data_IF_077994090934
#
_entry.id   IF_077994090934
#
_cell.length_a   1.000
_cell.length_b   1.000
_cell.length_c   1.000
_cell.angle_alpha   90.00
_cell.angle_beta   90.00
_cell.angle_gamma   90.00
#
_symmetry.space_group_name_H-M   'P 1'
#
loop_
_entity.id
_entity.type
_entity.pdbx_description
1 polymer ?
#
# COMPACT_ATOMS: atom_id res chain seq x y z
N UNK A 1 17.02 -8.20 27.21
CA UNK A 1 16.36 -7.35 26.29
C UNK A 1 16.94 -6.61 25.59
N UNK A 2 17.14 -6.04 24.28
CA UNK A 2 18.11 -4.39 23.83
C UNK A 2 17.05 -3.75 24.00
N UNK A 3 16.60 -2.74 24.31
CA UNK A 3 15.31 -1.70 24.34
C UNK A 3 15.21 -1.45 22.85
N UNK A 4 14.28 -1.31 22.56
CA UNK A 4 14.09 -0.72 21.42
C UNK A 4 13.87 0.31 20.87
N UNK A 5 14.73 1.22 20.00
CA UNK A 5 14.26 2.04 19.54
C UNK A 5 14.29 2.77 17.98
N UNK A 6 13.46 3.95 17.46
CA UNK A 6 12.96 4.16 16.69
C UNK A 6 13.53 5.52 16.23
N UNK A 7 14.29 5.45 15.37
CA UNK A 7 15.09 6.55 14.29
C UNK A 7 14.11 7.04 12.92
N UNK A 8 13.89 8.33 12.66
CA UNK A 8 13.20 8.98 11.61
C UNK A 8 14.36 8.21 10.50
N UNK A 9 13.62 8.29 9.40
CA UNK A 9 14.99 7.78 7.73
C UNK A 9 15.21 9.12 7.73
N UNK A 10 14.64 10.60 7.85
CA UNK A 10 15.28 11.76 7.80
C UNK A 10 14.24 12.04 6.26
N UNK A 11 13.67 11.09 5.71
CA UNK A 11 13.28 11.29 4.47
C UNK A 11 11.45 12.27 4.84
N UNK A 12 10.41 12.15 3.54
CA UNK A 12 9.18 12.93 4.27
C UNK A 12 8.22 11.63 5.04
N UNK A 13 8.84 10.58 5.25
CA UNK A 13 8.12 9.76 6.09
C UNK A 13 8.93 8.67 6.20
N UNK A 14 8.71 7.72 7.35
CA UNK A 14 9.16 6.40 7.51
C UNK A 14 10.05 6.70 8.85
N UNK A 15 10.25 4.98 9.74
CA UNK A 15 11.00 5.13 10.53
C UNK A 15 11.73 3.77 10.36
N UNK A 16 12.49 3.56 11.38
CA UNK A 16 13.70 2.48 11.16
C UNK A 16 13.26 1.45 12.86
N UNK A 17 13.02 0.60 13.04
CA UNK A 17 12.69 0.37 14.08
C UNK A 17 13.96 -0.78 14.37
N UNK A 18 14.60 -0.27 15.52
CA UNK A 18 15.97 -1.24 16.00
C UNK A 18 16.11 -2.17 17.43
N UNK A 19 16.62 -2.87 17.14
CA UNK A 19 16.72 -3.74 18.93
C UNK A 19 15.21 -4.75 18.98
N UNK A 20 14.64 -4.84 17.99
CA UNK A 20 13.25 -5.54 18.17
C UNK A 20 13.88 -7.01 17.17
N UNK A 21 13.47 -8.24 17.63
CA UNK A 21 13.52 -9.78 16.58
C UNK A 21 11.91 -10.26 17.17
N UNK A 22 11.61 -9.83 15.60
CA UNK A 22 10.61 -10.45 15.66
C UNK A 22 9.98 -12.18 15.27
N UNK A 23 10.93 -12.57 15.29
CA UNK A 23 10.69 -14.30 16.10
C UNK A 23 10.19 -14.48 17.01
N UNK A 24 10.68 -13.77 18.18
CA UNK A 24 10.38 -13.39 19.35
C UNK A 24 8.93 -12.96 20.10
N UNK A 25 8.45 -13.60 20.87
CA UNK A 25 7.30 -12.63 21.16
C UNK A 25 7.66 -11.35 21.62
N UNK A 26 6.79 -10.30 20.82
CA UNK A 26 7.06 -8.81 21.21
C UNK A 26 5.99 -8.10 22.43
N UNK A 27 6.71 -7.63 23.41
CA UNK A 27 6.04 -6.87 24.61
C UNK A 27 5.04 -6.06 24.50
N UNK A 28 4.33 -5.93 25.05
CA UNK A 28 3.01 -5.13 25.15
C UNK A 28 3.68 -3.11 25.05
N UNK A 29 4.85 -3.10 25.98
CA UNK A 29 5.43 -2.09 25.84
C UNK A 29 6.05 -1.60 24.66
N UNK A 30 6.48 -2.47 24.31
CA UNK A 30 7.41 -2.47 22.66
C UNK A 30 6.28 -2.16 21.47
N UNK A 31 5.27 -3.21 21.76
CA UNK A 31 4.08 -3.02 20.33
C UNK A 31 3.49 -1.52 20.93
N UNK A 32 3.10 -0.92 21.85
CA UNK A 32 2.70 0.27 21.94
C UNK A 32 3.52 1.83 21.50
N UNK A 33 4.73 1.40 21.70
CA UNK A 33 5.96 1.99 21.07
C UNK A 33 5.88 2.19 19.93
N UNK A 34 6.11 0.89 18.87
CA UNK A 34 6.00 0.81 17.79
C UNK A 34 4.40 1.44 17.27
N UNK A 35 3.53 1.20 17.57
CA UNK A 35 2.05 1.52 17.17
C UNK A 35 1.88 2.73 17.59
N UNK A 36 2.72 3.51 18.55
CA UNK A 36 2.79 4.93 18.30
C UNK A 36 3.75 5.50 17.36
N UNK A 37 4.67 4.91 17.09
CA UNK A 37 5.91 5.58 16.24
C UNK A 37 5.22 5.05 14.92
N UNK A 38 4.52 4.14 14.51
CA UNK A 38 3.73 4.04 12.98
C UNK A 38 2.42 4.98 12.87
N UNK A 39 1.36 5.66 14.04
CA UNK A 39 0.51 7.11 13.78
C UNK A 39 1.85 8.46 13.64
N UNK A 40 2.77 8.44 13.54
CA UNK A 40 3.56 9.64 13.41
C UNK A 40 4.43 9.52 12.42
N UNK A 41 4.73 8.43 11.58
CA UNK A 41 6.00 8.10 10.99
C UNK A 41 5.06 7.58 9.33
N UNK A 42 4.19 6.91 9.99
CA UNK A 42 2.89 6.62 8.75
C UNK A 42 3.68 5.25 8.09
N UNK A 43 4.92 5.36 8.13
CA UNK A 43 6.03 3.58 7.64
C UNK A 43 6.56 3.53 8.64
N UNK A 44 6.92 2.20 9.38
CA UNK A 44 7.67 1.49 10.00
C UNK A 44 8.58 0.27 9.18
N UNK A 45 10.06 0.20 9.46
CA UNK A 45 10.86 -0.68 8.60
C UNK A 45 11.24 -1.34 9.74
N UNK A 46 11.58 -2.71 9.54
CA UNK A 46 11.94 -3.70 10.44
C UNK A 46 13.06 -4.50 9.45
N UNK A 47 14.31 -4.09 9.50
CA UNK A 47 15.34 -4.72 8.87
C UNK A 47 15.94 -6.13 9.29
N UNK A 48 16.76 -6.82 8.56
CA UNK A 48 16.82 -8.04 8.74
C UNK A 48 16.60 -9.14 9.49
N UNK A 49 15.47 -9.49 9.31
CA UNK A 49 13.93 -10.37 10.29
C UNK A 49 14.57 -11.52 9.40
N UNK A 50 14.14 -12.60 10.59
CA UNK A 50 14.62 -13.78 10.15
C UNK A 50 12.65 -14.81 10.61
N UNK A 51 12.01 -14.23 10.03
CA UNK A 51 10.56 -15.07 10.10
C UNK A 51 9.94 -15.52 9.22
N UNK A 52 8.68 -16.19 9.38
CA UNK A 52 7.88 -17.27 8.65
C UNK A 52 6.58 -16.69 8.87
N UNK A 53 5.82 -16.83 7.75
CA UNK A 53 4.36 -16.27 7.86
C UNK A 53 3.66 -16.71 9.11
N UNK A 54 3.46 -17.37 9.63
CA UNK A 54 2.35 -17.70 11.08
C UNK A 54 3.16 -16.49 11.96
N UNK A 55 4.58 -16.47 11.81
CA UNK A 55 4.74 -15.14 12.46
C UNK A 55 4.65 -13.78 12.14
N UNK A 56 4.96 -13.60 10.76
CA UNK A 56 4.41 -12.41 10.21
C UNK A 56 3.10 -12.73 10.63
N UNK A 57 1.87 -13.27 10.09
CA UNK A 57 0.39 -13.45 10.47
C UNK A 57 0.01 -12.79 12.40
N UNK A 58 0.93 -13.56 13.17
CA UNK A 58 1.01 -13.12 14.60
C UNK A 58 1.29 -11.87 14.53
N UNK A 59 2.30 -11.03 13.73
CA UNK A 59 2.90 -9.73 13.96
C UNK A 59 1.81 -8.97 13.21
N UNK A 60 1.39 -9.06 12.39
CA UNK A 60 0.43 -8.29 11.82
C UNK A 60 -0.91 -8.22 12.52
N UNK A 61 -1.30 -9.33 12.95
CA UNK A 61 -2.56 -9.29 13.68
C UNK A 61 -2.41 -8.66 15.09
N UNK A 62 -1.22 -7.77 15.71
CA UNK A 62 -1.66 -6.69 16.77
C UNK A 62 -1.96 -5.39 16.49
N UNK A 63 -2.10 -5.34 15.22
CA UNK A 63 -2.34 -4.36 14.25
C UNK A 63 -3.74 -4.38 14.33
N UNK A 64 -4.83 -5.48 14.21
CA UNK A 64 -5.90 -5.27 13.52
C UNK A 64 -6.36 -6.85 12.98
N UNK A 65 -7.35 -7.28 12.71
CA UNK A 65 -8.25 -8.49 12.21
C UNK A 65 -7.39 -8.24 10.46
N UNK A 66 -7.01 -9.42 10.66
CA UNK A 66 -6.41 -9.62 8.90
C UNK A 66 -7.30 -10.15 8.14
N UNK A 67 -7.18 -9.11 7.21
CA UNK A 67 -7.78 -8.89 5.54
C UNK A 67 -7.68 -10.28 4.98
N UNK A 68 -8.05 -10.78 4.23
CA UNK A 68 -8.59 -12.04 3.55
C UNK A 68 -8.19 -11.55 2.34
N UNK A 69 -7.13 -12.63 1.71
CA UNK A 69 -6.43 -12.61 0.56
C UNK A 69 -7.51 -12.48 -0.49
N UNK A 70 -7.82 -11.75 -1.98
CA UNK A 70 -9.01 -11.91 -3.05
C UNK A 70 -8.77 -13.20 -3.52
N UNK A 71 -9.97 -13.93 -3.55
CA UNK A 71 -10.10 -15.46 -4.28
C UNK A 71 -9.60 -15.02 -5.30
N UNK A 72 -9.77 -13.70 -6.49
CA UNK A 72 -9.85 -13.86 -7.47
C UNK A 72 -8.29 -13.14 -7.83
N UNK A 73 -7.43 -13.09 -6.63
CA UNK A 73 -6.07 -13.12 -6.67
C UNK A 73 -5.60 -14.44 -7.15
N UNK A 74 -5.99 -15.35 -6.98
CA UNK A 74 -5.85 -17.06 -6.51
C UNK A 74 -5.88 -17.66 -7.93
N UNK A 75 -5.18 -16.77 -9.34
CA UNK A 75 -5.20 -17.63 -10.50
C UNK A 75 -3.55 -17.33 -10.27
N UNK A 76 -3.19 -17.61 -9.18
CA UNK A 76 -1.83 -18.42 -8.88
C UNK A 76 -1.59 -19.50 -8.41
N UNK A 77 -0.92 -20.64 -8.92
CA UNK A 77 -0.60 -21.90 -7.74
C UNK A 77 0.30 -21.32 -6.59
N UNK A 78 -1.17 -21.74 -5.58
CA UNK A 78 -0.59 -21.14 -4.14
C UNK A 78 0.06 -22.19 -3.52
N UNK A 79 -0.20 -23.76 -3.98
CA UNK A 79 0.85 -24.68 -4.02
C UNK A 79 2.06 -24.28 -3.87
N UNK A 80 2.57 -23.79 -4.76
CA UNK A 80 4.15 -23.88 -5.45
C UNK A 80 4.73 -22.42 -4.88
N UNK A 81 4.13 -21.58 -3.76
CA UNK A 81 4.12 -20.19 -3.61
C UNK A 81 5.17 -20.06 -2.46
N UNK A 82 5.65 -21.25 -1.85
CA UNK A 82 6.14 -21.25 -0.15
C UNK A 82 4.95 -20.86 1.04
N UNK A 83 4.06 -20.38 0.54
CA UNK A 83 2.85 -20.15 1.54
C UNK A 83 2.06 -20.92 2.28
N UNK A 84 2.86 -21.43 3.65
CA UNK A 84 2.35 -22.44 4.27
C UNK A 84 0.54 -22.62 3.96
N UNK A 85 0.03 -23.90 4.44
CA UNK A 85 -1.22 -24.06 4.19
C UNK A 85 -2.21 -23.29 4.91
N UNK A 86 -1.94 -22.88 5.81
CA UNK A 86 -2.73 -22.57 6.75
C UNK A 86 -2.63 -20.86 7.13
N UNK A 87 -1.71 -20.14 6.34
CA UNK A 87 -1.25 -18.91 5.82
C UNK A 87 -1.83 -18.41 4.38
N UNK A 88 -2.29 -19.43 4.08
CA UNK A 88 -2.81 -18.76 2.08
C UNK A 88 -3.81 -17.91 2.15
N UNK A 89 -5.10 -17.91 3.15
CA UNK A 89 -5.82 -17.30 2.93
C UNK A 89 -5.58 -16.02 3.48
N UNK A 90 -4.32 -15.66 4.46
CA UNK A 90 -4.05 -14.45 5.20
C UNK A 90 -2.72 -14.01 3.94
N UNK A 91 -1.88 -14.73 3.46
CA UNK A 91 -0.74 -13.88 2.70
C UNK A 91 -0.60 -14.17 1.51
N UNK A 92 -1.08 -12.74 0.63
CA UNK A 92 -0.51 -12.73 -0.72
C UNK A 92 1.18 -12.94 -1.09
N UNK A 93 1.44 -13.76 -2.18
CA UNK A 93 2.20 -13.43 -2.88
C UNK A 93 2.65 -12.65 -3.84
N UNK A 94 3.54 -11.29 -3.55
CA UNK A 94 4.24 -10.40 -4.95
C UNK A 94 5.64 -11.16 -5.34
N UNK A 95 5.07 -11.41 -6.59
CA UNK A 95 6.27 -12.39 -6.85
C UNK A 95 6.58 -11.90 -8.64
N UNK A 96 7.88 -11.75 -8.99
CA UNK A 96 7.68 -12.41 -10.56
C UNK A 96 8.17 -14.09 -11.08
N UNK A 97 8.02 -14.37 -9.82
CA UNK A 97 8.41 -16.38 -9.75
C UNK A 97 7.92 -17.08 -10.52
N UNK A 98 8.54 -18.07 -11.14
CA UNK A 98 7.76 -19.16 -12.14
C UNK A 98 8.21 -20.06 -11.49
N UNK A 99 7.60 -21.23 -11.16
CA UNK A 99 7.53 -22.62 -10.76
C UNK A 99 6.90 -23.25 -12.15
N UNK A 100 7.39 -24.18 -12.42
CA UNK A 100 6.76 -25.17 -13.93
C UNK A 100 6.11 -24.25 -15.13
N UNK A 101 6.67 -23.33 -15.24
CA UNK A 101 6.26 -22.54 -15.89
C UNK A 101 4.60 -21.37 -15.20
N UNK A 102 4.51 -21.74 -14.11
CA UNK A 102 3.14 -21.13 -14.17
C UNK A 102 3.68 -19.84 -12.64
N UNK A 103 3.21 -18.78 -12.74
CA UNK A 103 3.62 -17.71 -11.74
C UNK A 103 3.24 -18.10 -10.60
N UNK A 104 3.92 -18.25 -9.55
CA UNK A 104 3.37 -18.21 -7.93
C UNK A 104 2.83 -16.86 -7.24
N UNK A 105 3.12 -15.59 -7.91
CA UNK A 105 2.64 -14.40 -7.25
C UNK A 105 2.45 -13.78 -8.35
N UNK A 106 1.75 -12.03 -7.63
CA UNK A 106 1.16 -11.33 -8.55
C UNK A 106 2.42 -10.15 -8.88
N UNK A 107 1.85 -9.19 -10.10
CA UNK A 107 2.66 -8.07 -9.96
C UNK A 107 4.14 -7.81 -10.88
N UNK A 108 3.99 -9.16 -11.26
CA UNK A 108 5.40 -9.12 -12.05
C UNK A 108 6.69 -8.53 -12.02
N UNK A 109 7.71 -7.91 -13.11
CA UNK A 109 8.34 -6.99 -12.84
C UNK A 109 8.61 -5.88 -13.13
N UNK A 110 6.93 -5.18 -13.50
CA UNK A 110 7.03 -3.82 -14.32
C UNK A 110 6.89 -2.70 -13.13
N UNK A 111 6.73 -1.54 -13.41
CA UNK A 111 7.12 -0.56 -12.75
C UNK A 111 5.50 -0.34 -12.53
N UNK A 112 4.43 -0.14 -10.91
CA UNK A 112 3.58 0.22 -10.42
C UNK A 112 3.21 1.90 -10.40
N UNK A 113 1.90 1.69 -10.89
CA UNK A 113 2.09 3.16 -10.20
C UNK A 113 1.46 3.68 -9.12
N UNK A 114 1.76 4.55 -8.75
CA UNK A 114 1.14 5.31 -7.08
C UNK A 114 -0.34 4.82 -7.23
N UNK A 115 -0.41 4.56 -5.83
CA UNK A 115 -1.64 4.34 -5.51
C UNK A 115 -1.67 3.55 -4.35
N UNK A 116 -3.22 3.66 -3.59
CA UNK A 116 -3.64 2.92 -1.99
C UNK A 116 -3.88 1.96 -2.42
N UNK A 117 -3.70 0.70 -1.58
CA UNK A 117 -4.10 -0.55 -1.64
C UNK A 117 -5.79 -1.19 -1.60
N UNK A 118 -6.48 -1.30 -2.58
CA UNK A 118 -7.45 -1.92 -2.31
C UNK A 118 -8.36 -0.59 -2.40
N UNK A 119 -7.89 0.26 -2.52
CA UNK A 119 -9.05 1.68 -2.33
C UNK A 119 -10.02 1.59 -3.22
N UNK A 120 -10.57 0.62 -4.16
CA UNK A 120 -11.37 0.20 -5.13
C UNK A 120 -12.72 -0.62 -4.16
N UNK A 121 -12.18 -0.79 -3.12
CA UNK A 121 -13.35 -1.56 -2.25
C UNK A 121 -13.95 -0.45 -1.28
N UNK A 122 -15.37 -0.34 -1.08
CA UNK A 122 -15.61 0.08 0.30
C UNK A 122 -15.21 0.63 1.29
N UNK A 123 -14.20 -0.37 2.13
CA UNK A 123 -13.37 -0.39 3.16
C UNK A 123 -12.14 -1.32 2.67
N UNK A 124 -11.11 -0.66 2.44
CA UNK A 124 -9.91 -0.36 1.96
C UNK A 124 -9.30 -0.86 3.43
N UNK A 125 -7.97 -1.64 2.90
CA UNK A 125 -7.45 -2.15 4.02
C UNK A 125 -6.58 -0.96 4.43
N UNK A 126 -6.64 -0.55 5.98
CA UNK A 126 -5.92 0.21 6.85
C UNK A 126 -4.17 0.50 7.02
N UNK A 127 -3.96 -0.87 6.64
CA UNK A 127 -2.27 -1.33 6.54
C UNK A 127 -1.88 -2.16 5.90
N UNK A 128 -0.67 -2.15 5.59
CA UNK A 128 -0.20 -3.82 4.80
C UNK A 128 1.24 -3.79 5.30
N UNK A 129 1.47 -4.88 5.51
CA UNK A 129 3.04 -5.20 6.11
C UNK A 129 3.87 -6.26 4.84
N UNK A 130 4.82 -5.82 4.34
CA UNK A 130 5.71 -6.86 2.93
C UNK A 130 6.55 -7.01 3.87
N UNK A 131 6.99 -8.34 3.13
CA UNK A 131 7.99 -8.88 3.86
C UNK A 131 8.96 -9.55 2.78
N UNK A 132 10.23 -9.19 2.99
CA UNK A 132 11.21 -9.70 1.74
C UNK A 132 11.78 -10.84 1.96
N UNK A 133 11.81 -11.36 1.20
CA UNK A 133 12.00 -12.89 1.33
C UNK A 133 13.34 -13.41 0.05
N UNK A 134 12.72 -13.06 -1.35
CA UNK A 134 14.05 -12.29 -2.18
C UNK A 134 13.52 -11.03 -3.19
N UNK A 135 15.40 -10.23 -3.41
CA UNK A 135 15.37 -9.61 -3.84
C UNK A 135 16.10 -8.65 -4.91
N UNK A 136 15.84 -8.96 -5.91
CA UNK A 136 17.20 -8.09 -7.28
C UNK A 136 17.92 -7.37 -6.28
N UNK A 137 19.46 -7.30 -6.60
CA UNK A 137 20.62 -6.59 -6.42
C UNK A 137 20.10 -4.77 -6.07
N UNK A 138 19.51 -4.65 -7.79
CA UNK A 138 19.23 -3.26 -8.34
C UNK A 138 17.30 -3.14 -8.31
N UNK A 139 17.02 -2.10 -8.41
CA UNK A 139 15.48 -1.85 -9.14
C UNK A 139 14.48 -2.35 -7.83
N UNK A 140 13.56 -2.48 -8.66
CA UNK A 140 12.24 -3.31 -7.45
C UNK A 140 12.46 -2.09 -5.89
N UNK A 141 12.68 -1.09 -5.92
CA UNK A 141 12.30 -0.22 -4.47
C UNK A 141 10.79 0.00 -4.60
N UNK A 142 10.61 0.22 -3.16
CA UNK A 142 9.28 0.74 -3.04
C UNK A 142 9.01 2.48 -2.61
N UNK A 143 8.66 2.91 -3.79
CA UNK A 143 8.22 4.52 -3.16
C UNK A 143 7.00 4.82 -2.14
N UNK A 144 7.02 5.65 -1.07
CA UNK A 144 5.50 6.11 -0.51
C UNK A 144 5.85 7.34 -0.22
N UNK A 145 4.39 8.27 -0.51
CA UNK A 145 4.18 9.12 -0.52
C UNK A 145 3.45 9.47 0.99
N UNK A 146 3.89 10.71 1.49
CA UNK A 146 3.05 11.14 2.83
C UNK A 146 1.86 12.09 2.23
N UNK A 147 0.74 11.65 2.13
CA UNK A 147 -0.18 12.39 1.71
C UNK A 147 -1.45 13.30 2.64
N UNK A 148 -0.86 12.87 3.94
CA UNK A 148 -1.21 14.33 4.78
C UNK A 148 -0.40 15.66 4.38
N UNK A 149 1.41 15.67 4.26
CA UNK A 149 2.13 16.79 3.54
C UNK A 149 1.49 17.09 2.15
N UNK A 150 0.89 15.87 1.63
CA UNK A 150 0.49 16.71 0.56
C UNK A 150 -0.54 17.25 -0.13
N UNK A 151 -1.41 17.03 1.21
CA UNK A 151 -3.29 17.70 1.70
C UNK A 151 -2.65 19.23 2.62
N UNK A 152 -1.35 19.31 3.50
CA UNK A 152 -1.27 20.16 4.11
C UNK A 152 -0.68 21.44 3.32
N UNK A 153 -0.05 20.97 2.43
CA UNK A 153 0.72 22.16 1.36
C UNK A 153 -0.13 22.07 -0.08
N UNK A 154 -1.65 21.29 -0.42
CA UNK A 154 -1.90 21.76 -1.60
C UNK A 154 -2.26 23.40 -1.51
N UNK A 155 -2.49 23.79 -2.82
CA UNK A 155 -3.05 25.28 -2.67
C UNK A 155 -3.78 25.61 -2.73
N UNK A 156 -4.77 26.73 -2.10
CA UNK A 156 -5.73 27.10 -1.48
C UNK A 156 -6.74 26.61 -2.63
N UNK A 157 -6.78 27.58 -3.62
CA UNK A 157 -7.59 26.84 -5.20
C UNK A 157 -7.73 25.36 -5.35
N UNK A 158 -7.05 24.75 -5.18
CA UNK A 158 -7.04 23.37 -5.39
C UNK A 158 -7.93 22.52 -4.17
N UNK A 159 -7.26 22.96 -2.90
CA UNK A 159 -7.84 22.27 -1.57
C UNK A 159 -9.58 23.10 -1.81
N UNK A 160 -9.72 24.11 -2.25
CA UNK A 160 -11.66 24.82 -2.70
C UNK A 160 -11.89 23.77 -3.44
N UNK A 161 -11.44 23.37 -4.53
CA UNK A 161 -11.63 23.14 -5.82
C UNK A 161 -12.40 21.46 -5.57
N UNK A 162 -11.28 20.88 -4.71
CA UNK A 162 -11.83 19.32 -4.21
C UNK A 162 -12.49 19.07 -3.30
N UNK A 163 -12.93 20.20 -2.08
CA UNK A 163 -13.54 20.35 -0.90
C UNK A 163 -14.73 19.10 -1.07
N UNK A 164 -15.16 18.42 -0.39
CA UNK A 164 -16.74 17.55 -0.25
C UNK A 164 -16.35 16.88 -1.45
N UNK A 165 -15.78 16.86 -2.37
CA UNK A 165 -15.67 15.95 -3.77
C UNK A 165 -15.67 14.56 -3.68
N UNK A 166 -16.34 13.90 -4.14
CA UNK A 166 -15.97 12.17 -4.02
C UNK A 166 -15.42 12.02 -5.51
N UNK A 167 -14.62 10.77 -5.50
CA UNK A 167 -14.02 10.21 -6.79
C UNK A 167 -14.31 9.00 -6.57
N UNK A 168 -14.39 8.06 -7.78
CA UNK A 168 -14.15 6.25 -7.76
C UNK A 168 -13.15 6.16 -8.13
N UNK A 169 -12.55 4.90 -7.67
CA UNK A 169 -11.73 4.27 -7.66
C UNK A 169 -11.64 3.10 -8.26
N UNK A 170 -10.59 2.97 -9.37
CA UNK A 170 -11.35 1.87 -10.08
C UNK A 170 -10.70 0.45 -10.08
N UNK A 171 -11.83 -0.17 -9.65
CA UNK A 171 -11.44 -1.84 -9.87
C UNK A 171 -11.28 -2.41 -11.08
N UNK A 172 -11.53 -2.12 -11.95
CA UNK A 172 -11.03 -2.88 -13.28
C UNK A 172 -10.18 -3.32 -13.67
N UNK A 173 -8.68 -2.24 -13.00
CA UNK A 173 -7.37 -2.63 -13.48
C UNK A 173 -6.52 -2.80 -12.50
N UNK A 174 -5.42 -3.84 -12.66
CA UNK A 174 -4.66 -3.66 -11.19
C UNK A 174 -3.44 -2.83 -11.19
N UNK A 175 -2.52 -2.81 -10.21
CA UNK A 175 -1.38 -1.51 -10.06
C UNK A 175 -0.55 -1.40 -11.03
N UNK A 176 -0.63 -2.75 -12.01
CA UNK A 176 0.82 -2.38 -13.52
C UNK A 176 -0.49 -2.31 -14.56
N UNK A 177 -1.64 -1.67 -14.03
CA UNK A 177 -2.52 -1.13 -15.59
C UNK A 177 -3.39 -2.69 -16.13
N UNK A 178 -2.75 -3.39 -16.05
CA UNK A 178 -3.19 -5.14 -16.44
C UNK A 178 -5.04 -5.27 -15.75
N UNK A 179 -5.84 -5.84 -17.25
CA UNK A 179 -7.24 -5.71 -16.66
C UNK A 179 -7.85 -6.52 -16.11
N UNK A 180 -8.19 -6.62 -14.99
CA UNK A 180 -8.64 -7.91 -14.10
C UNK A 180 -9.42 -9.17 -14.60
N UNK A 181 -9.16 -9.85 -14.55
CA UNK A 181 -10.25 -11.31 -14.99
C UNK A 181 -11.76 -11.07 -14.53
N UNK A 182 -12.52 -10.83 -15.47
CA UNK A 182 -14.11 -11.00 -15.53
C UNK A 182 -14.35 -9.19 -15.73
N UNK A 183 -13.45 -8.35 -15.70
CA UNK A 183 -13.55 -6.58 -16.68
C UNK A 183 -13.74 -6.89 -17.71
N UNK A 184 -14.25 -5.45 -17.79
CA UNK A 184 -14.45 -5.10 -19.56
C UNK A 184 -13.66 -3.80 -19.49
N UNK A 185 -13.48 -3.20 -20.63
CA UNK A 185 -12.34 -1.99 -20.89
C UNK A 185 -13.57 -0.94 -20.47
N UNK A 186 -13.70 0.03 -19.96
CA UNK A 186 -14.64 1.33 -19.69
C UNK A 186 -14.25 2.32 -20.30
N UNK A 187 -14.84 2.65 -21.35
CA UNK A 187 -14.76 3.56 -22.31
C UNK A 187 -14.96 5.21 -21.96
N UNK A 188 -15.71 5.51 -20.94
CA UNK A 188 -16.53 6.21 -20.20
C UNK A 188 -16.47 6.53 -18.64
N UNK A 189 -15.63 7.11 -18.28
CA UNK A 189 -14.82 7.33 -16.82
C UNK A 189 -15.81 7.43 -16.08
N UNK A 190 -17.00 7.87 -16.02
CA UNK A 190 -18.05 7.67 -15.12
C UNK A 190 -19.00 6.82 -14.79
N UNK A 191 -18.65 5.67 -15.60
CA UNK A 191 -19.07 4.32 -15.37
C UNK A 191 -18.16 3.05 -15.23
N UNK A 192 -16.74 4.11 -14.75
CA UNK A 192 -15.35 2.83 -14.19
C UNK A 192 -16.48 2.46 -13.39
N UNK A 193 -16.10 0.89 -12.51
CA UNK A 193 -16.65 -0.04 -11.88
C UNK A 193 -15.39 0.12 -10.99
N UNK A 194 -15.83 0.44 -9.41
CA UNK A 194 -15.36 0.35 -7.69
C UNK A 194 -15.70 1.29 -7.42
N UNK A 195 -15.45 1.63 -5.78
CA UNK A 195 -15.70 2.09 -4.45
C UNK A 195 -15.95 4.49 -5.01
N UNK A 196 -16.22 4.70 -3.89
CA UNK A 196 -16.58 6.04 -4.48
C UNK A 196 -16.04 6.66 -3.06
N UNK A 197 -14.99 7.46 -2.80
CA UNK A 197 -14.44 8.09 -1.93
C UNK A 197 -14.84 9.50 -1.75
N UNK A 198 -14.24 9.88 -0.65
CA UNK A 198 -13.93 11.36 -0.74
C UNK A 198 -12.60 11.15 -0.97
N UNK A 199 -12.52 12.69 -2.01
CA UNK A 199 -10.68 13.19 -2.46
C UNK A 199 -10.17 13.68 -1.15
N UNK A 200 -10.47 14.07 0.45
CA UNK A 200 -10.11 14.18 1.10
C UNK A 200 -10.44 13.11 2.48
N UNK A 201 -9.67 12.52 2.77
CA UNK A 201 -10.79 11.39 4.10
C UNK A 201 -10.19 12.16 5.28
N UNK A 202 -10.52 11.81 6.38
CA UNK A 202 -10.10 12.02 7.73
C UNK A 202 -9.99 11.28 8.49
N UNK A 203 -8.53 10.64 9.14
CA UNK A 203 -7.63 9.74 9.41
C UNK A 203 -8.40 9.64 10.97
N UNK A 204 -9.03 8.47 11.50
CA UNK A 204 -9.83 7.92 12.31
C UNK A 204 -9.15 8.29 13.68
N UNK A 205 -7.85 8.12 13.78
CA UNK A 205 -6.95 8.05 14.89
C UNK A 205 -6.42 9.28 14.76
N UNK A 206 -5.20 10.13 13.73
CA UNK A 206 -5.04 11.36 14.25
C UNK A 206 -5.56 12.10 13.57
N UNK A 207 -7.08 12.20 13.57
CA UNK A 207 -7.38 13.61 13.39
C UNK A 207 -7.44 14.46 12.18
N UNK A 208 -6.03 14.01 11.23
CA UNK A 208 -5.92 14.72 10.46
C UNK A 208 -6.31 15.00 9.19
N UNK A 209 -6.19 15.49 8.07
CA UNK A 209 -6.70 15.25 6.64
C UNK A 209 -5.81 15.03 6.33
N UNK A 210 -6.09 14.27 5.06
CA UNK A 210 -4.84 13.13 4.39
C UNK A 210 -5.75 13.28 2.44
N UNK A 211 -4.74 13.96 1.27
CA UNK A 211 -5.56 13.41 0.03
C UNK A 211 -5.45 11.31 0.18
N UNK A 212 -7.00 11.35 -0.31
CA UNK A 212 -7.28 10.00 -0.80
C UNK A 212 -7.74 9.83 -2.30
N UNK A 213 -6.46 9.48 -3.14
CA UNK A 213 -6.24 9.71 -4.53
C UNK A 213 -6.74 8.11 -5.13
N UNK A 214 -6.93 7.24 -4.31
CA UNK A 214 -6.67 6.03 -4.70
C UNK A 214 -5.64 5.76 -6.34
N UNK A 215 -6.20 5.05 -7.54
CA UNK A 215 -5.05 5.25 -8.43
C UNK A 215 -5.53 6.47 -9.62
N UNK A 216 -4.64 6.97 -10.51
CA UNK A 216 -5.06 8.07 -11.16
C UNK A 216 -5.59 7.07 -12.44
N UNK A 217 -5.45 6.18 -13.58
CA UNK A 217 -6.16 5.72 -14.09
C UNK A 217 -7.63 4.95 -13.57
N UNK A 218 -8.43 5.59 -14.67
CA UNK A 218 -10.21 5.30 -14.34
C UNK A 218 -10.68 6.17 -13.40
N UNK A 219 -9.78 7.44 -12.63
CA UNK A 219 -10.50 7.83 -11.86
C UNK A 219 -11.55 8.80 -12.20
N UNK A 220 -12.52 9.28 -11.67
CA UNK A 220 -13.52 10.14 -12.01
C UNK A 220 -13.83 11.14 -10.85
N UNK A 221 -13.88 12.49 -10.14
CA UNK A 221 -14.65 13.04 -10.13
C UNK A 221 -15.98 13.72 -10.38
N UNK A 222 -17.29 12.76 -9.07
CA UNK A 222 -18.76 13.17 -8.96
C UNK A 222 -18.32 14.79 -9.35
N UNK A 223 -20.21 14.63 -10.23
CA UNK A 223 -20.51 16.08 -10.53
C UNK A 223 -19.74 17.32 -11.26
N UNK A 224 -18.77 16.37 -12.13
CA UNK A 224 -18.01 17.32 -13.19
C UNK A 224 -18.17 16.78 -14.36
N UNK A 225 -18.17 17.37 -15.04
CA UNK A 225 -17.84 17.29 -16.79
C UNK A 225 -16.33 16.07 -16.63
N UNK A 226 -16.12 15.29 -17.75
CA UNK A 226 -15.01 14.69 -17.76
C UNK A 226 -14.31 15.30 -17.95
N UNK A 227 -13.87 16.79 -18.86
CA UNK A 227 -12.73 17.60 -18.77
C UNK A 227 -12.37 17.98 -17.66
N UNK A 228 -13.35 18.69 -16.78
CA UNK A 228 -13.31 19.50 -15.52
C UNK A 228 -12.72 18.33 -14.55
N UNK A 229 -13.46 17.35 -14.43
CA UNK A 229 -12.82 16.02 -13.41
C UNK A 229 -11.13 15.63 -14.09
N UNK A 230 -11.00 15.94 -15.11
CA UNK A 230 -9.66 15.44 -15.39
C UNK A 230 -8.34 16.31 -15.75
N UNK A 231 -8.87 17.88 -15.90
CA UNK A 231 -8.09 19.04 -15.45
C UNK A 231 -7.50 19.20 -14.05
N UNK A 232 -9.17 18.95 -13.00
CA UNK A 232 -8.32 18.89 -11.17
C UNK A 232 -7.94 17.70 -11.13
N UNK A 233 -7.99 16.66 -11.20
CA UNK A 233 -7.02 15.19 -10.85
C UNK A 233 -5.66 15.40 -11.77
N UNK A 234 -5.52 15.65 -12.98
CA UNK A 234 -4.09 15.98 -12.84
C UNK A 234 -3.20 16.86 -12.07
N UNK A 235 -4.16 18.42 -11.85
CA UNK A 235 -3.37 18.84 -11.46
C UNK A 235 -3.42 18.63 -9.46
N UNK A 236 -3.87 18.03 -8.78
CA UNK A 236 -4.01 17.37 -7.54
C UNK A 236 -2.92 16.29 -7.63
N UNK A 237 -3.18 15.49 -8.57
CA UNK A 237 -2.15 14.09 -9.16
C UNK A 237 -0.32 15.07 -8.87
N UNK A 238 -0.71 15.52 -9.79
CA UNK A 238 1.15 16.69 -10.12
C UNK A 238 1.29 17.10 -9.06
N UNK A 239 0.67 17.60 -8.20
CA UNK A 239 0.91 18.34 -6.89
C UNK A 239 1.68 16.82 -5.69
N UNK A 240 0.25 16.11 -5.23
CA UNK A 240 0.63 15.06 -4.59
C UNK A 240 1.76 13.68 -4.79
N UNK A 241 2.08 13.80 -6.04
CA UNK A 241 3.24 13.16 -6.39
C UNK A 241 4.78 13.27 -6.87
N UNK A 242 4.80 14.66 -6.05
CA UNK A 242 6.43 15.27 -5.54
C UNK A 242 7.11 14.63 -5.02
N UNK A 243 8.36 14.58 -5.42
CA UNK A 243 9.61 14.08 -4.54
C UNK A 243 9.49 14.22 -3.30
N UNK A 244 9.30 15.70 -3.05
CA UNK A 244 9.23 15.69 -1.78
C UNK A 244 8.26 15.19 -0.72
N UNK A 245 7.23 14.65 -0.95
CA UNK A 245 6.60 14.34 -0.37
C UNK A 245 7.16 11.92 -0.02
N UNK A 246 7.85 12.31 -1.04
CA UNK A 246 8.27 10.86 -0.79
C UNK A 246 9.48 10.39 -0.16
N UNK A 247 9.55 9.06 0.08
CA UNK A 247 10.42 8.23 0.61
C UNK A 247 10.87 7.06 0.02
N UNK A 248 11.95 6.17 -0.31
CA UNK A 248 11.79 4.95 -1.30
C UNK A 248 12.98 3.99 -0.10
N UNK A 249 12.21 3.16 -0.32
CA UNK A 249 12.64 1.32 0.78
C UNK A 249 13.16 1.06 -0.78
N UNK A 250 14.75 0.53 0.01
CA UNK A 250 15.56 0.18 -0.74
C UNK A 250 15.81 -1.30 -0.23
N UNK A 251 15.27 -2.39 -0.49
CA UNK A 251 15.00 -3.60 -0.23
C UNK A 251 16.54 -4.14 0.05
N UNK A 252 16.65 -5.30 1.14
CA UNK A 252 17.09 -6.31 1.63
C UNK A 252 16.45 -7.41 1.73
N UNK A 253 16.26 -8.94 1.51
CA UNK A 253 16.10 -9.94 1.95
C UNK A 253 16.02 -9.83 3.78
N UNK A 254 14.91 -9.98 4.17
CA UNK A 254 14.56 -9.83 5.74
C UNK A 254 13.97 -8.79 6.24
N UNK A 255 14.06 -7.60 5.20
CA UNK A 255 13.18 -6.76 5.78
C UNK A 255 12.08 -7.16 5.51
N UNK A 256 11.40 -6.01 7.00
CA UNK A 256 9.79 -5.88 7.10
C UNK A 256 9.51 -4.92 7.20
N UNK A 257 8.49 -4.35 5.86
CA UNK A 257 7.86 -2.77 5.84
C UNK A 257 6.32 -2.59 6.11
N UNK A 258 6.02 -2.07 7.04
CA UNK A 258 4.75 -1.92 7.32
C UNK A 258 4.15 0.11 6.73
N UNK A 259 3.21 0.21 5.95
CA UNK A 259 2.72 1.27 5.95
C UNK A 259 1.29 1.74 6.09
N UNK A 260 0.84 2.68 6.96
CA UNK A 260 -0.78 3.59 6.85
C UNK A 260 -1.26 3.52 5.47
N UNK A 261 -1.96 2.80 4.95
CA UNK A 261 -2.90 2.41 3.91
C UNK A 261 -3.98 4.23 4.14
N UNK A 262 -4.36 4.69 4.81
CA UNK A 262 -5.00 5.71 5.32
C UNK A 262 -4.69 6.92 4.57
N UNK A 263 -3.38 7.25 5.26
CA UNK A 263 -2.65 8.86 4.49
C UNK A 263 -0.69 8.01 4.00
N UNK A 264 -1.01 7.36 3.06
CA UNK A 264 -0.27 6.50 2.22
C UNK A 264 -0.48 5.99 1.21
N UNK A 265 0.36 6.96 -0.01
CA UNK A 265 0.37 6.10 -1.51
C UNK A 265 1.66 5.71 -1.80
N UNK A 266 1.77 4.56 -2.16
CA UNK A 266 2.80 3.24 -2.64
C UNK A 266 2.99 2.93 -4.01
N UNK A 267 3.82 2.96 -4.54
CA UNK A 267 4.42 2.38 -6.13
C UNK A 267 5.98 1.61 -5.87
N UNK A 268 6.05 0.76 -7.26
CA UNK A 268 7.20 0.22 -7.28
C UNK A 268 7.96 0.33 -8.02
N UNK A 269 9.23 0.83 -8.60
CA UNK A 269 9.75 1.02 -9.40
C UNK A 269 10.23 -0.31 -10.19
N UNK A 270 10.36 -0.51 -11.42
CA UNK A 270 10.53 -1.62 -12.37
C UNK A 270 11.59 -2.20 -11.88
N UNK A 271 12.36 -3.40 -12.08
CA UNK A 271 13.88 -4.39 -12.37
C UNK A 271 13.38 -5.10 -13.82
N UNK A 272 14.86 -5.87 -13.28
CA UNK A 272 15.30 -6.71 -14.66
C UNK A 272 14.04 -7.76 -14.30
N UNK A 273 13.52 -8.24 -15.14
CA UNK A 273 12.46 -9.52 -15.22
C UNK A 273 13.67 -10.94 -15.27
N UNK A 274 14.80 -11.09 -15.32
CA UNK A 274 15.43 -12.23 -15.30
C UNK A 274 15.69 -11.88 -13.31
N UNK A 275 15.56 -11.39 -12.84
CA UNK A 275 16.07 -11.30 -11.53
C UNK A 275 14.92 -11.78 -10.42
N UNK A 276 15.03 -12.45 -9.04
CA UNK A 276 13.99 -13.13 -8.45
C UNK A 276 13.67 -11.74 -7.54
N UNK A 277 12.19 -11.27 -7.85
CA UNK A 277 11.59 -10.75 -6.31
C UNK A 277 10.96 -11.92 -5.94
N UNK A 278 10.59 -12.12 -4.52
CA UNK A 278 9.47 -13.24 -4.02
C UNK A 278 9.44 -12.30 -2.61
N UNK A 279 8.21 -12.01 -2.51
CA UNK A 279 7.46 -10.92 -0.81
C UNK A 279 6.37 -11.82 -0.28
N UNK A 280 6.09 -11.76 0.86
CA UNK A 280 4.96 -11.94 1.45
C UNK A 280 3.93 -10.72 1.87
N UNK A 281 3.10 -10.65 1.55
CA UNK A 281 2.51 -9.64 2.58
C UNK A 281 1.12 -9.69 3.19
N UNK A 282 1.07 -9.39 4.12
CA UNK A 282 -0.46 -9.32 4.99
C UNK A 282 -1.05 -7.94 4.74
N UNK A 283 -2.43 -7.83 5.16
CA UNK A 283 -3.19 -6.24 5.15
C UNK A 283 -4.14 -6.63 6.23
N UNK A 284 -4.05 -5.31 6.81
CA UNK A 284 -4.93 -5.08 8.26
C UNK A 284 -6.26 -4.87 7.32
N UNK A 285 -7.54 -5.73 8.30
CA UNK A 285 -9.21 -5.23 8.07
C UNK A 285 -9.15 -3.69 7.66
N UNK A 286 -9.72 -2.63 6.94
CA UNK A 286 -10.12 -1.98 6.93
C UNK A 286 -11.40 -1.27 7.30
N UNK A 287 -11.44 -0.12 7.90
CA UNK A 287 -12.72 0.63 8.26
C UNK A 287 -13.64 1.91 7.40
N UNK A 288 -14.73 2.09 7.54
CA UNK A 288 -15.37 3.66 6.66
C UNK A 288 -14.27 4.74 5.89
N UNK A 289 -14.13 4.86 5.37
CA UNK A 289 -13.51 6.33 4.98
C UNK A 289 -14.10 7.65 5.12
N UNK A 290 -13.92 8.35 6.12
CA UNK A 290 -14.45 9.25 6.85
C UNK A 290 -13.85 10.26 6.17
N UNK A 291 -15.29 11.42 5.24
CA UNK A 291 -14.82 12.34 4.56
C UNK A 291 -14.20 13.23 5.55
N UNK A 292 -12.97 13.86 4.86
CA UNK A 292 -12.42 15.48 5.60
C UNK A 292 -12.77 16.74 5.18
#
# INVERSE_FOLDING_TARGET
>A
MSEIWIQSTGGALGADVYGVDLSRPVSDADFKKMAGAWGEHLVLRFSGQKIDDPTLMKFSARFGDLDRVPIAAAGFDRMDSGVVEEAQQWVAVIANVKKNGKAVGGLGSYELVWHTDMSYNPLPPRASLLYALEVPPDGGNTGFLNMYSAYETLPDHLKKAIEGKTCIHDSSRNSAGELRKGFQTTHDVRTTPGAVHPLVRLHPITKRKALFLGRRPGAYIHGLSVEESEKLLNAVWAHATQERFAWYQKWRAGDLVMWDNRCVMHRRDAFDESLRRLMHRTQIVGEPVLAG
#
